data_IF_745399900760
#
_entry.id   IF_745399900760
#
_cell.length_a   1.000
_cell.length_b   1.000
_cell.length_c   1.000
_cell.angle_alpha   90.00
_cell.angle_beta   90.00
_cell.angle_gamma   90.00
#
_symmetry.space_group_name_H-M   'P 1'
#
loop_
_entity.id
_entity.type
_entity.pdbx_description
1 polymer ?
#
# COMPACT_ATOMS: atom_id res chain seq x y z
N UNK A 1 2.30 0.64 -0.46
CA UNK A 1 1.53 0.20 -1.49
C UNK A 1 1.60 -1.24 -2.30
N UNK A 2 2.50 -1.88 -2.52
CA UNK A 2 2.80 -2.97 -2.94
C UNK A 2 1.96 -4.07 -2.10
N UNK A 3 1.56 -3.68 -1.33
CA UNK A 3 0.10 -5.06 -0.97
C UNK A 3 -0.92 -4.16 -0.39
N UNK A 4 -1.17 -3.20 -1.21
CA UNK A 4 -2.51 -2.05 -1.08
C UNK A 4 -3.84 -2.64 -1.97
N UNK A 5 -3.90 -3.56 -2.83
CA UNK A 5 -4.52 -4.20 -3.98
C UNK A 5 -5.59 -5.32 -3.00
N UNK A 6 -5.72 -5.37 -2.11
CA UNK A 6 -7.05 -6.31 -1.62
C UNK A 6 -8.28 -5.80 -1.90
N UNK A 7 -8.30 -4.27 -2.22
CA UNK A 7 -9.67 -4.12 -2.59
C UNK A 7 -9.95 -4.38 -4.24
N UNK A 8 -9.01 -5.27 -4.99
CA UNK A 8 -9.51 -5.76 -6.13
C UNK A 8 -9.53 -7.25 -5.98
N UNK A 9 -9.58 -8.02 -5.15
CA UNK A 9 -9.52 -9.40 -4.53
C UNK A 9 -11.24 -9.40 -4.21
N UNK A 10 -11.85 -8.72 -4.11
CA UNK A 10 -13.66 -8.89 -3.68
C UNK A 10 -14.23 -9.58 -4.72
N UNK A 11 -13.60 -10.04 -5.79
CA UNK A 11 -14.30 -10.48 -6.92
C UNK A 11 -14.00 -11.87 -6.89
N UNK A 12 -13.06 -12.75 -6.55
CA UNK A 12 -12.14 -13.68 -5.22
C UNK A 12 -13.08 -14.43 -4.37
N UNK A 13 -13.22 -13.75 -3.27
CA UNK A 13 -14.16 -14.23 -2.49
C UNK A 13 -15.84 -13.74 -2.43
N UNK A 14 -16.30 -13.16 -3.17
CA UNK A 14 -17.44 -12.13 -3.10
C UNK A 14 -18.30 -13.71 -3.10
N UNK A 15 -18.37 -14.75 -4.26
CA UNK A 15 -18.93 -15.61 -4.70
C UNK A 15 -19.04 -16.44 -3.44
N UNK A 16 -17.63 -16.71 -2.72
CA UNK A 16 -17.91 -17.54 -1.77
C UNK A 16 -19.17 -16.95 -0.48
N UNK A 17 -18.62 -15.69 -0.06
CA UNK A 17 -19.37 -14.76 0.55
C UNK A 17 -20.76 -15.43 0.42
N UNK A 18 -21.51 -15.48 -0.86
CA UNK A 18 -22.85 -15.22 -1.69
C UNK A 18 -23.35 -17.07 -0.89
N UNK A 19 -22.51 -17.71 -1.41
CA UNK A 19 -22.93 -19.56 -1.11
C UNK A 19 -23.02 -19.54 0.37
N UNK A 20 -21.85 -18.97 1.19
CA UNK A 20 -22.33 -19.46 2.36
C UNK A 20 -23.37 -18.63 3.40
N UNK A 21 -23.79 -17.32 2.96
CA UNK A 21 -25.17 -16.68 3.49
C UNK A 21 -26.07 -16.56 3.12
N UNK A 22 -26.41 -17.42 2.09
CA UNK A 22 -27.43 -17.06 1.19
C UNK A 22 -27.97 -15.74 0.49
N UNK A 23 -26.82 -14.72 0.32
CA UNK A 23 -27.20 -13.86 -0.08
C UNK A 23 -27.54 -13.36 -1.51
N UNK A 24 -28.65 -12.63 -1.70
CA UNK A 24 -29.11 -12.30 -2.92
C UNK A 24 -27.79 -11.48 -3.55
N UNK A 25 -27.67 -11.03 -5.06
CA UNK A 25 -26.92 -9.93 -5.96
C UNK A 25 -26.82 -8.66 -5.29
N UNK A 26 -28.71 -8.13 -4.66
CA UNK A 26 -29.12 -6.86 -3.80
C UNK A 26 -28.22 -6.97 -2.80
N UNK A 27 -28.02 -7.96 -2.19
CA UNK A 27 -26.73 -7.71 -0.49
C UNK A 27 -25.33 -7.33 -0.84
N UNK A 28 -24.84 -8.25 -2.11
CA UNK A 28 -23.47 -8.31 -2.66
C UNK A 28 -23.10 -6.62 -3.11
N UNK A 29 -24.26 -6.01 -3.73
CA UNK A 29 -23.89 -4.54 -4.24
C UNK A 29 -24.22 -3.77 -3.04
N UNK A 30 -24.78 -3.86 -1.72
CA UNK A 30 -24.19 -3.24 -0.79
C UNK A 30 -23.37 -3.68 -0.20
N UNK A 31 -23.07 -4.44 0.20
CA UNK A 31 -21.12 -4.66 0.20
C UNK A 31 -19.70 -4.38 -0.65
N UNK A 32 -20.44 -4.30 -1.91
CA UNK A 32 -19.56 -3.35 -2.59
C UNK A 32 -19.59 -1.68 -2.52
N UNK A 33 -20.69 -1.53 -2.44
CA UNK A 33 -20.95 -0.20 -2.38
C UNK A 33 -20.37 0.48 -0.89
N UNK A 34 -20.34 -0.14 -0.21
CA UNK A 34 -20.13 -0.03 1.88
C UNK A 34 -18.26 -0.12 1.40
N UNK A 35 -17.67 -0.80 0.62
CA UNK A 35 -16.50 -1.11 -0.16
C UNK A 35 -16.07 0.08 -0.64
N UNK A 36 -16.23 0.71 -1.56
CA UNK A 36 -16.27 1.66 -2.55
C UNK A 36 -16.53 2.87 -1.54
N UNK A 37 -17.41 2.90 -0.96
CA UNK A 37 -17.27 4.27 0.07
C UNK A 37 -16.22 4.40 1.36
N UNK A 38 -15.86 3.17 1.60
CA UNK A 38 -14.42 3.33 2.76
C UNK A 38 -13.61 3.49 1.95
N UNK A 39 -13.19 2.94 0.62
CA UNK A 39 -12.38 3.66 -0.23
C UNK A 39 -12.09 4.90 -0.29
N UNK A 40 -13.11 5.31 -0.63
CA UNK A 40 -13.58 7.29 -0.40
C UNK A 40 -13.39 7.40 0.22
N UNK A 41 -13.86 7.53 1.50
CA UNK A 41 -13.57 8.28 2.96
C UNK A 41 -11.83 8.51 3.06
N UNK A 42 -11.24 8.62 2.48
CA UNK A 42 -9.23 8.91 2.40
C UNK A 42 -9.24 10.68 3.16
N UNK A 43 -10.43 11.21 3.25
CA UNK A 43 -10.34 12.49 3.99
C UNK A 43 -9.86 12.40 5.43
N UNK A 44 -10.34 11.15 6.20
CA UNK A 44 -10.06 11.15 7.06
C UNK A 44 -8.59 10.55 7.49
N UNK A 45 -8.30 9.93 6.50
CA UNK A 45 -6.86 9.49 6.58
C UNK A 45 -5.61 10.79 6.13
N UNK A 46 -6.06 11.70 5.67
CA UNK A 46 -5.65 13.04 5.03
C UNK A 46 -5.56 13.54 6.46
N UNK A 47 -6.42 13.99 7.04
CA UNK A 47 -6.56 14.97 8.21
C UNK A 47 -5.63 14.49 9.11
N UNK A 48 -5.31 13.18 9.29
CA UNK A 48 -4.83 12.29 10.51
C UNK A 48 -3.72 12.32 10.06
N UNK A 49 -2.83 12.72 8.60
CA UNK A 49 -1.48 12.47 8.43
C UNK A 49 -0.74 14.20 8.63
N UNK A 50 -2.07 14.96 8.67
CA UNK A 50 -1.78 16.32 9.47
C UNK A 50 -1.27 16.11 10.51
N UNK A 51 -1.68 15.67 11.67
CA UNK A 51 -1.57 15.25 12.90
C UNK A 51 -0.64 14.86 13.39
N UNK A 52 -0.49 13.73 12.80
CA UNK A 52 0.49 12.46 13.22
C UNK A 52 1.04 12.33 12.49
N UNK A 53 2.70 11.58 13.17
CA UNK A 53 3.35 11.45 12.26
C UNK A 53 2.75 10.06 11.29
N UNK A 54 3.77 9.66 10.07
CA UNK A 54 3.50 8.97 9.18
C UNK A 54 3.66 7.41 9.89
N UNK A 55 4.42 7.12 10.73
CA UNK A 55 4.10 5.79 11.16
C UNK A 55 2.95 5.32 12.04
N UNK A 56 2.40 6.20 12.69
CA UNK A 56 1.24 6.00 13.49
C UNK A 56 -0.02 6.06 12.29
N UNK A 57 -0.01 6.59 11.95
CA UNK A 57 -1.08 6.67 10.36
C UNK A 57 -1.25 4.96 9.34
N UNK A 58 0.43 4.59 9.35
CA UNK A 58 0.50 3.48 8.83
C UNK A 58 0.27 2.47 9.99
N UNK A 59 0.08 2.33 11.31
CA UNK A 59 -0.32 1.51 12.50
C UNK A 59 -1.67 1.77 12.48
N UNK A 60 -2.17 2.45 12.23
CA UNK A 60 -4.03 2.73 12.20
C UNK A 60 -4.67 2.00 11.07
N UNK A 61 -3.72 1.54 9.96
CA UNK A 61 -4.26 1.87 8.95
C UNK A 61 -4.17 0.09 8.80
N UNK A 62 -3.40 -0.41 9.52
CA UNK A 62 -2.41 -1.92 9.52
C UNK A 62 -3.46 -2.60 10.49
N UNK A 63 -3.86 -2.03 11.69
CA UNK A 63 -4.44 -2.67 12.95
C UNK A 63 -6.12 -2.37 12.12
N UNK A 64 -6.60 -1.10 11.68
CA UNK A 64 -8.26 -1.60 10.33
C UNK A 64 -7.96 -2.34 9.57
N UNK A 65 -6.98 -2.67 8.57
CA UNK A 65 -6.82 -3.75 7.67
C UNK A 65 -7.16 -5.31 8.59
N UNK A 66 -6.06 -5.25 9.70
CA UNK A 66 -6.23 -6.44 10.31
C UNK A 66 -7.64 -6.86 10.66
N UNK A 67 -7.97 -5.87 11.15
CA UNK A 67 -9.31 -6.00 12.36
C UNK A 67 -10.66 -6.52 11.14
N UNK A 68 -10.92 -5.43 10.12
CA UNK A 68 -11.75 -5.36 8.91
C UNK A 68 -12.14 -6.98 8.70
N UNK A 69 -10.41 -7.25 8.14
CA UNK A 69 -10.71 -8.60 7.15
C UNK A 69 -10.63 -9.55 7.85
N UNK A 70 -10.10 -9.88 9.43
CA UNK A 70 -10.27 -11.24 10.49
C UNK A 70 -11.40 -11.11 10.50
N UNK A 71 -11.89 -9.94 10.78
CA UNK A 71 -13.82 -10.04 11.37
C UNK A 71 -14.23 -10.48 9.94
N UNK A 72 -14.08 -10.35 8.88
CA UNK A 72 -14.76 -10.86 7.81
C UNK A 72 -14.76 -12.08 7.66
N UNK A 73 -13.09 -13.03 7.92
CA UNK A 73 -12.67 -14.34 8.25
C UNK A 73 -13.97 -15.04 9.12
N UNK A 74 -13.77 -14.57 10.16
CA UNK A 74 -14.44 -15.19 11.63
C UNK A 74 -15.53 -15.20 11.23
N UNK A 75 -16.23 -14.61 10.01
CA UNK A 75 -17.74 -14.52 9.87
C UNK A 75 -18.10 -15.78 8.98
N UNK A 76 -17.11 -16.05 7.92
CA UNK A 76 -17.41 -16.93 6.63
C UNK A 76 -16.75 -18.03 7.26
N UNK A 77 -15.82 -18.18 7.82
CA UNK A 77 -15.55 -19.50 8.55
C UNK A 77 -16.22 -19.98 9.30
N UNK A 78 -17.50 -19.41 9.74
CA UNK A 78 -18.57 -20.32 10.65
C UNK A 78 -18.15 -19.89 12.54
N UNK A 79 -16.96 -19.27 12.79
CA UNK A 79 -16.39 -19.28 13.85
C UNK A 79 -17.64 -18.67 14.86
N UNK A 80 -18.10 -17.61 14.26
CA UNK A 80 -18.91 -16.81 15.15
C UNK A 80 -20.26 -16.92 14.30
N UNK A 81 -21.44 -16.36 15.00
CA UNK A 81 -23.12 -16.04 14.89
C UNK A 81 -22.79 -14.99 13.82
N UNK A 82 -23.70 -15.81 12.40
CA UNK A 82 -24.15 -15.14 10.91
C UNK A 82 -24.34 -13.50 11.49
N UNK A 83 -23.23 -13.03 10.72
CA UNK A 83 -23.72 -11.71 10.83
C UNK A 83 -24.31 -10.88 9.94
N UNK A 84 -25.58 -9.93 10.09
CA UNK A 84 -26.36 -9.76 9.49
C UNK A 84 -25.88 -8.99 8.50
N UNK A 85 -26.12 -8.52 7.05
CA UNK A 85 -25.59 -8.02 6.06
C UNK A 85 -24.91 -6.51 6.12
N UNK A 86 -25.66 -5.57 7.61
CA UNK A 86 -25.29 -4.21 7.67
C UNK A 86 -23.76 -4.72 8.42
N UNK A 87 -23.36 -5.96 9.38
CA UNK A 87 -22.13 -5.76 10.05
C UNK A 87 -21.10 -5.97 9.04
N UNK A 88 -21.29 -6.77 7.81
CA UNK A 88 -20.45 -7.30 6.81
C UNK A 88 -20.50 -5.87 6.39
N UNK A 89 -21.26 -4.67 5.94
CA UNK A 89 -20.84 -3.91 5.04
C UNK A 89 -20.09 -2.87 5.58
N UNK A 90 -19.95 -2.84 7.31
CA UNK A 90 -19.12 -2.00 8.22
C UNK A 90 -17.69 -2.89 8.23
N UNK A 91 -17.91 -4.61 8.27
CA UNK A 91 -16.39 -4.69 7.89
C UNK A 91 -15.52 -4.38 6.50
N UNK A 92 -16.43 -4.55 5.54
CA UNK A 92 -15.91 -4.05 4.37
C UNK A 92 -15.49 -2.51 4.21
N UNK A 93 -16.27 -1.91 4.72
CA UNK A 93 -15.92 -0.08 4.71
C UNK A 93 -14.98 0.06 5.71
N UNK A 94 -14.89 -0.76 6.99
CA UNK A 94 -13.34 -0.59 7.87
C UNK A 94 -12.00 -1.58 6.93
N UNK A 95 -12.48 -2.44 6.49
CA UNK A 95 -11.10 -2.52 5.28
C UNK A 95 -10.90 -2.18 4.52
N UNK A 96 -12.10 -1.41 3.44
CA UNK A 96 -11.54 -0.54 2.32
C UNK A 96 -11.05 0.96 3.16
N UNK A 97 -11.02 1.02 4.21
CA UNK A 97 -10.93 2.65 4.88
C UNK A 97 -8.97 2.32 5.14
N UNK A 98 -9.11 1.34 5.44
CA UNK A 98 -7.37 1.22 6.26
C UNK A 98 -6.39 1.28 4.55
N UNK A 99 -7.35 1.12 3.06
CA UNK A 99 -6.29 1.04 2.43
C UNK A 99 -6.13 2.30 1.76
N UNK A 100 -6.89 3.43 2.82
CA UNK A 100 -6.87 4.68 2.08
C UNK A 100 -5.31 4.99 3.14
N UNK A 101 -5.20 4.67 4.39
CA UNK A 101 -4.48 5.17 5.35
C UNK A 101 -2.81 4.74 4.87
N UNK A 102 -3.01 3.62 4.00
CA UNK A 102 -2.07 2.77 3.86
C UNK A 102 -1.65 3.84 2.11
N UNK A 103 -2.36 4.17 1.72
CA UNK A 103 -1.73 5.41 0.53
C UNK A 103 -1.25 6.40 0.85
N UNK A 104 -2.37 7.20 1.81
CA UNK A 104 -1.89 8.77 1.93
C UNK A 104 -0.39 8.49 2.66
N UNK A 105 -0.06 7.81 3.96
CA UNK A 105 1.18 7.68 4.23
C UNK A 105 2.22 7.33 3.39
N UNK A 106 2.12 6.25 2.79
CA UNK A 106 3.33 5.96 1.66
C UNK A 106 3.28 7.24 0.28
N UNK A 107 2.00 7.71 0.21
CA UNK A 107 2.46 8.98 -1.35
C UNK A 107 2.88 10.13 -0.43
N UNK A 108 2.37 10.67 0.58
CA UNK A 108 2.10 12.18 0.96
C UNK A 108 4.38 12.00 1.17
N UNK A 109 4.52 10.95 1.82
CA UNK A 109 5.90 10.54 2.63
C UNK A 109 6.58 10.91 1.18
N UNK A 110 6.14 9.88 -0.16
CA UNK A 110 7.56 9.78 -1.32
C UNK A 110 7.05 11.17 -1.67
N UNK A 111 6.52 12.00 -2.11
CA UNK A 111 5.97 13.45 -2.47
C UNK A 111 7.30 14.18 -2.14
N UNK A 112 7.00 14.34 -0.70
CA UNK A 112 7.93 14.73 -0.03
C UNK A 112 9.23 14.65 -0.17
N UNK A 113 9.72 13.44 -0.14
CA UNK A 113 10.84 13.06 -0.38
C UNK A 113 11.82 13.43 -1.66
N UNK A 114 10.75 13.67 -2.55
CA UNK A 114 10.99 13.87 -4.05
C UNK A 114 10.20 14.28 -4.44
N UNK A 115 10.83 15.88 -4.55
CA UNK A 115 9.34 16.67 -4.58
C UNK A 115 9.60 17.43 -6.44
N UNK A 116 10.90 17.09 -7.09
CA UNK A 116 11.17 17.34 -8.22
C UNK A 116 10.58 16.14 -9.29
N UNK A 117 9.93 15.30 -9.16
CA UNK A 117 9.52 13.90 -9.87
C UNK A 117 8.25 13.82 -9.11
N UNK A 118 7.46 14.22 -8.65
CA UNK A 118 6.48 13.69 -7.96
C UNK A 118 5.24 13.11 -9.23
N UNK A 119 5.05 13.09 -10.68
CA UNK A 119 4.29 12.69 -11.55
C UNK A 119 4.50 10.81 -11.84
N UNK A 120 6.03 10.82 -12.37
CA UNK A 120 6.41 9.59 -12.44
C UNK A 120 6.19 8.65 -11.20
N UNK A 121 6.47 9.15 -9.92
CA UNK A 121 6.66 8.41 -8.69
C UNK A 121 5.05 8.44 -8.19
N UNK A 122 3.89 9.19 -8.31
CA UNK A 122 2.76 8.84 -8.17
C UNK A 122 2.53 7.64 -9.02
N UNK A 123 2.65 8.37 -10.15
CA UNK A 123 1.91 6.76 -11.43
C UNK A 123 2.61 5.65 -10.75
N UNK A 124 3.91 5.54 -10.76
CA UNK A 124 4.93 4.24 -10.05
C UNK A 124 3.68 3.58 -8.70
N UNK A 125 3.90 4.33 -7.75
CA UNK A 125 2.69 4.16 -6.91
C UNK A 125 1.86 3.73 -7.27
N UNK A 126 1.16 4.50 -7.74
CA UNK A 126 -0.18 4.16 -8.28
C UNK A 126 -0.16 2.13 -8.86
N UNK A 127 1.07 2.31 -10.22
CA UNK A 127 0.80 0.90 -10.48
C UNK A 127 1.03 0.18 -9.58
N UNK A 128 2.27 -0.10 -8.40
CA UNK A 128 2.35 -0.51 -7.50
C UNK A 128 0.46 -1.28 -6.70
N UNK A 129 0.04 -0.19 -6.88
CA UNK A 129 -1.34 -0.77 -6.21
C UNK A 129 -2.16 -1.54 -7.82
N UNK A 130 -1.89 -1.53 -8.57
CA UNK A 130 -2.62 -2.45 -9.30
C UNK A 130 -1.95 -3.83 -9.03
N UNK A 131 -0.35 -3.64 -9.44
CA UNK A 131 0.02 -5.04 -9.82
C UNK A 131 0.08 -5.50 -8.09
N UNK A 132 0.06 -5.40 -7.09
CA UNK A 132 -0.37 -5.45 -5.59
C UNK A 132 -1.38 -6.74 -5.83
N UNK A 133 -2.59 -6.79 -6.80
CA UNK A 133 -3.99 -7.76 -6.44
C UNK A 133 -3.52 -9.08 -7.65
N UNK A 134 -2.20 -9.18 -8.36
CA UNK A 134 -1.75 -9.55 -8.95
C UNK A 134 -0.66 -10.19 -8.09
N UNK A 135 0.37 -9.80 -7.82
CA UNK A 135 1.31 -10.61 -6.50
C UNK A 135 0.33 -11.32 -5.67
N UNK A 136 -0.89 -10.90 -4.97
CA UNK A 136 -1.15 -11.25 -4.07
C UNK A 136 -2.80 -12.42 -4.41
N UNK A 137 -2.90 -12.53 -5.60
CA UNK A 137 -3.60 -13.60 -6.36
C UNK A 137 -2.71 -14.58 -6.11
N UNK A 138 -1.20 -14.95 -7.09
CA UNK A 138 0.13 -15.60 -7.13
C UNK A 138 0.29 -15.73 -5.94
N UNK A 139 0.40 -15.35 -4.73
CA UNK A 139 0.46 -16.17 -3.36
C UNK A 139 -0.24 -16.65 -2.95
N UNK A 140 -1.60 -16.27 -3.24
CA UNK A 140 -2.63 -17.22 -2.93
C UNK A 140 -2.77 -18.37 -3.32
N UNK A 141 -2.53 -18.85 -4.84
CA UNK A 141 -2.92 -20.11 -5.51
C UNK A 141 -1.50 -20.61 -5.17
N UNK A 142 -0.28 -20.63 -4.61
CA UNK A 142 0.90 -20.58 -4.26
C UNK A 142 0.54 -21.60 -2.64
N UNK A 143 0.46 -20.46 -2.05
CA UNK A 143 -0.44 -20.98 -0.27
C UNK A 143 -0.99 -21.87 -0.01
N UNK A 144 -2.13 -21.34 -0.95
CA UNK A 144 -3.51 -22.37 -0.23
C UNK A 144 -4.03 -22.97 -1.16
N UNK A 145 -4.08 -23.10 -2.77
CA UNK A 145 -4.12 -23.15 -3.34
C UNK A 145 -5.79 -22.77 -3.76
N UNK A 146 -6.21 -23.36 -4.94
CA UNK A 146 -7.36 -23.14 -5.77
C UNK A 146 -8.78 -23.22 -4.45
N UNK A 147 -8.80 -24.31 -3.61
CA UNK A 147 -10.09 -24.88 -3.14
C UNK A 147 -10.21 -24.31 -1.71
N UNK A 148 -9.22 -23.14 -1.34
CA UNK A 148 -9.69 -22.67 0.05
C UNK A 148 -9.86 -21.04 0.12
N UNK A 149 -10.54 -20.74 -0.44
CA UNK A 149 -11.49 -18.91 -0.30
C UNK A 149 -11.48 -18.36 1.26
N UNK A 150 -11.63 -19.12 2.00
CA UNK A 150 -11.30 -18.75 3.37
C UNK A 150 -9.95 -18.35 3.78
N UNK A 151 -9.07 -19.19 3.27
CA UNK A 151 -7.72 -19.18 3.19
C UNK A 151 -6.98 -17.38 2.58
N UNK A 152 -7.58 -17.51 1.81
CA UNK A 152 -7.40 -15.89 0.61
C UNK A 152 -7.99 -14.57 1.70
N UNK A 153 -9.21 -14.76 2.62
CA UNK A 153 -9.61 -13.79 3.14
C UNK A 153 -8.86 -13.62 3.77
N UNK A 154 -8.09 -14.58 4.98
CA UNK A 154 -7.20 -14.33 6.14
C UNK A 154 -5.52 -13.91 5.56
N UNK A 155 -5.14 -14.41 4.47
CA UNK A 155 -3.99 -13.97 3.78
C UNK A 155 -4.14 -12.37 3.83
N UNK A 156 -4.79 -12.04 3.24
CA UNK A 156 -5.90 -10.22 2.70
C UNK A 156 -5.33 -9.82 4.64
N UNK A 157 -6.06 -10.58 5.60
CA UNK A 157 -6.18 -10.00 6.80
C UNK A 157 -4.79 -9.79 7.36
N UNK A 158 -3.50 -10.47 7.27
CA UNK A 158 -2.34 -10.79 8.17
C UNK A 158 -1.19 -10.25 6.90
N UNK A 159 -1.20 -10.93 6.01
CA UNK A 159 -0.24 -10.58 5.40
C UNK A 159 0.25 -8.52 4.70
N UNK A 160 -0.42 -7.80 4.47
CA UNK A 160 -0.46 -6.58 4.54
C UNK A 160 -0.43 -6.03 5.40
N UNK A 161 -0.97 -5.98 6.99
CA UNK A 161 -0.45 -5.53 8.08
C UNK A 161 0.30 -5.99 8.67
N UNK A 162 0.75 -7.46 7.96
CA UNK A 162 2.90 -7.59 8.54
C UNK A 162 3.54 -6.87 8.30
N UNK A 163 2.97 -6.59 6.80
CA UNK A 163 4.60 -6.04 5.72
C UNK A 163 4.29 -4.29 6.23
N UNK A 164 3.06 -3.94 6.55
CA UNK A 164 3.18 -2.52 6.73
C UNK A 164 3.91 -2.45 8.46
N UNK A 165 3.64 -3.21 9.16
CA UNK A 165 4.32 -3.05 10.22
C UNK A 165 5.71 -3.09 10.77
N UNK A 166 5.93 -4.02 9.26
CA UNK A 166 7.71 -4.19 8.90
C UNK A 166 8.30 -3.28 8.62
N UNK A 167 7.08 -2.53 8.01
CA UNK A 167 8.01 -1.18 6.61
C UNK A 167 8.08 0.03 7.74
N UNK A 168 7.68 0.35 9.35
CA UNK A 168 7.47 1.20 10.23
C UNK A 168 8.93 1.58 10.42
N UNK A 169 9.95 1.36 10.79
CA UNK A 169 11.17 1.55 10.99
C UNK A 169 11.87 2.64 9.65
N UNK A 170 11.43 2.27 8.10
CA UNK A 170 12.04 2.42 7.62
C UNK A 170 10.89 3.94 6.60
N UNK A 171 9.92 4.04 7.86
CA UNK A 171 9.68 5.61 7.03
C UNK A 171 9.90 6.60 7.59
N UNK A 172 10.89 7.08 7.85
CA UNK A 172 11.43 8.82 8.70
C UNK A 172 11.40 9.37 7.39
N UNK A 173 11.15 10.19 7.78
CA UNK A 173 11.05 11.58 7.13
C UNK A 173 12.47 11.95 7.30
N UNK A 174 13.31 11.77 5.84
CA UNK A 174 14.42 12.39 5.38
C UNK A 174 14.44 14.13 5.37
N UNK A 175 14.91 14.70 6.48
CA UNK A 175 15.34 16.28 6.60
C UNK A 175 15.82 16.67 5.29
N UNK A 176 15.59 16.60 4.13
CA UNK A 176 15.88 17.08 2.35
C UNK A 176 16.56 18.77 2.51
N UNK A 177 17.81 18.86 3.97
CA UNK A 177 18.49 20.05 3.59
C UNK A 177 19.63 20.01 2.91
N UNK A 178 19.12 20.64 1.60
CA UNK A 178 20.76 20.85 0.97
C UNK A 178 21.80 19.90 0.56
N UNK A 179 21.26 20.16 -0.97
CA UNK A 179 22.46 18.98 -2.20
C UNK A 179 21.85 17.28 -2.05
N UNK A 180 20.38 17.53 -2.76
CA UNK A 180 19.92 16.29 -3.31
C UNK A 180 20.71 16.24 -4.84
N UNK A 181 21.58 15.33 -4.84
CA UNK A 181 22.29 15.14 -5.60
C UNK A 181 21.23 14.40 -6.31
N UNK A 182 21.52 15.00 -8.06
CA UNK A 182 20.61 14.45 -8.95
C UNK A 182 20.75 13.34 -9.47
N UNK A 183 20.99 12.09 -8.50
CA UNK A 183 20.69 10.52 -8.78
C UNK A 183 19.92 9.95 -9.17
N UNK A 184 19.75 10.07 -10.29
CA UNK A 184 18.01 9.38 -10.62
C UNK A 184 18.14 7.94 -10.58
N UNK A 185 19.59 7.29 -10.57
CA UNK A 185 19.88 6.23 -11.12
C UNK A 185 19.20 5.09 -10.30
N UNK A 186 18.84 5.35 -8.39
CA UNK A 186 18.25 4.43 -8.25
C UNK A 186 16.61 4.56 -8.62
N UNK A 187 16.11 5.76 -8.80
CA UNK A 187 14.75 6.03 -9.12
C UNK A 187 14.30 5.26 -10.62
N UNK A 188 15.41 4.95 -11.58
CA UNK A 188 15.27 4.27 -12.79
C UNK A 188 15.41 2.99 -13.12
N UNK A 189 16.18 2.51 -11.79
CA UNK A 189 16.73 1.12 -11.44
C UNK A 189 15.26 0.44 -10.59
N UNK A 190 14.72 1.37 -9.70
CA UNK A 190 13.25 0.91 -9.12
C UNK A 190 12.06 0.56 -10.14
N UNK A 191 12.07 1.77 -11.06
CA UNK A 191 11.36 2.03 -12.29
C UNK A 191 11.37 0.53 -13.28
N UNK A 192 12.84 0.44 -13.69
CA UNK A 192 12.91 -0.74 -14.48
C UNK A 192 12.76 -2.12 -14.22
N UNK A 193 12.79 -2.53 -12.76
CA UNK A 193 12.77 -3.28 -12.42
C UNK A 193 10.96 -3.83 -12.08
N UNK A 194 10.29 -2.66 -11.25
CA UNK A 194 8.90 -2.56 -11.26
C UNK A 194 8.27 -3.12 -12.97
N UNK A 195 8.73 -2.40 -13.50
CA UNK A 195 8.05 -2.85 -15.55
C UNK A 195 8.62 -4.17 -15.72
N UNK A 196 10.23 -4.57 -15.07
CA UNK A 196 10.17 -6.41 -15.75
C UNK A 196 9.41 -7.00 -14.49
N UNK A 197 8.65 -6.76 -13.18
CA UNK A 197 7.85 -7.38 -12.50
C UNK A 197 6.55 -7.39 -13.36
N UNK A 198 6.06 -6.25 -13.64
CA UNK A 198 5.17 -6.10 -14.37
C UNK A 198 4.79 -6.70 -15.38
N UNK A 199 6.06 -6.89 -16.38
CA UNK A 199 5.63 -7.58 -17.77
C UNK A 199 5.95 -9.28 -17.44
N UNK A 200 6.42 -9.35 -16.47
CA UNK A 200 6.48 -11.24 -16.28
C UNK A 200 5.46 -11.67 -15.84
N UNK A 201 4.37 -10.21 -14.69
CA UNK A 201 3.37 -10.66 -13.85
C UNK A 201 2.48 -11.04 -15.16
N UNK A 202 2.18 -10.26 -16.39
CA UNK A 202 1.23 -10.17 -17.48
C UNK A 202 1.93 -11.43 -18.15
N UNK A 203 2.55 -11.86 -18.41
CA UNK A 203 3.21 -13.01 -19.35
C UNK A 203 3.21 -14.05 -18.28
N UNK A 204 2.73 -14.57 -17.32
CA UNK A 204 2.48 -14.94 -16.82
C UNK A 204 0.70 -15.31 -16.54
N UNK A 205 -0.22 -14.58 -16.24
CA UNK A 205 -1.53 -14.26 -15.92
C UNK A 205 -2.08 -14.44 -17.48
N UNK A 206 -1.81 -14.26 -18.66
CA UNK A 206 -2.26 -14.57 -19.28
C UNK A 206 -2.59 -16.11 -19.83
N UNK A 207 -1.30 -16.81 -20.46
CA UNK A 207 -1.47 -18.50 -20.13
C UNK A 207 -2.46 -19.04 -19.29
N UNK A 208 -2.23 -18.17 -17.72
CA UNK A 208 -3.34 -19.17 -16.68
C UNK A 208 -4.58 -19.22 -16.90
N UNK A 209 -5.16 -18.15 -17.90
CA UNK A 209 -6.74 -18.23 -18.20
C UNK A 209 -6.92 -18.98 -19.42
N UNK A 210 -5.93 -19.53 -19.64
CA UNK A 210 -5.97 -20.66 -20.84
C UNK A 210 -5.62 -22.12 -20.55
N UNK A 211 -4.59 -22.46 -19.82
CA UNK A 211 -3.98 -23.81 -19.14
C UNK A 211 -4.16 -24.12 -17.65
N UNK A 212 -4.13 -24.98 -17.09
CA UNK A 212 -4.32 -24.98 -15.62
C UNK A 212 -2.89 -25.28 -15.55
N UNK A 213 -2.25 -24.67 -14.74
CA UNK A 213 -0.98 -24.91 -13.90
C UNK A 213 -1.05 -25.77 -12.97
N UNK A 214 0.16 -26.46 -12.47
CA UNK A 214 0.03 -27.49 -11.52
C UNK A 214 0.53 -26.28 -10.15
N UNK A 215 0.70 -26.94 -9.07
CA UNK A 215 0.96 -26.64 -7.53
C UNK A 215 2.72 -25.89 -7.68
N UNK A 216 3.32 -26.90 -8.50
CA UNK A 216 4.65 -27.01 -8.70
C UNK A 216 4.97 -25.31 -9.27
N UNK A 217 3.81 -24.90 -10.42
CA UNK A 217 3.96 -23.82 -11.25
C UNK A 217 3.90 -22.34 -10.52
N UNK A 218 2.38 -22.68 -10.15
CA UNK A 218 2.33 -21.33 -8.59
C UNK A 218 3.08 -21.17 -8.14
N UNK A 219 3.69 -22.50 -7.44
CA UNK A 219 5.19 -21.93 -6.32
C UNK A 219 6.63 -21.56 -7.30
N UNK A 220 6.56 -22.39 -8.15
CA UNK A 220 7.88 -21.17 -9.17
C UNK A 220 7.43 -20.01 -9.57
N UNK A 221 6.08 -19.55 -9.90
CA UNK A 221 5.45 -18.07 -10.03
C UNK A 221 5.77 -17.62 -8.78
N UNK A 222 5.41 -18.02 -7.73
CA UNK A 222 5.09 -17.16 -6.28
C UNK A 222 6.75 -17.05 -5.82
N UNK A 223 7.53 -17.79 -6.42
CA UNK A 223 9.14 -17.45 -5.76
C UNK A 223 9.62 -16.37 -6.89
N UNK A 224 9.70 -16.70 -8.07
CA UNK A 224 9.92 -15.53 -8.88
C UNK A 224 9.65 -13.64 -8.73
N UNK A 225 8.29 -14.30 -8.40
CA UNK A 225 7.35 -12.75 -7.88
C UNK A 225 8.54 -12.52 -6.41
N UNK A 226 8.89 -13.59 -5.12
CA UNK A 226 9.39 -12.98 -4.09
C UNK A 226 10.36 -12.60 -4.69
N UNK A 227 11.13 -13.18 -5.20
CA UNK A 227 12.80 -12.63 -5.67
C UNK A 227 12.53 -11.12 -6.71
N UNK A 228 11.57 -10.92 -6.93
CA UNK A 228 11.72 -9.70 -7.72
C UNK A 228 11.42 -8.94 -6.52
N UNK A 229 10.44 -8.93 -5.31
CA UNK A 229 10.12 -8.12 -4.41
C UNK A 229 11.49 -7.58 -3.31
N UNK A 230 12.12 -9.15 -2.85
CA UNK A 230 13.47 -9.03 -2.40
C UNK A 230 14.28 -8.24 -3.03
N UNK A 231 14.40 -7.91 -4.23
CA UNK A 231 15.23 -7.20 -5.20
C UNK A 231 14.96 -5.52 -4.88
N UNK A 232 13.57 -5.02 -5.01
CA UNK A 232 13.27 -4.12 -4.66
C UNK A 232 13.60 -3.20 -2.97
N UNK A 233 13.36 -4.46 -2.74
CA UNK A 233 13.79 -4.23 -1.26
C UNK A 233 14.93 -3.89 -0.69
N UNK A 234 16.27 -4.75 -1.72
CA UNK A 234 17.46 -4.60 -1.60
C UNK A 234 18.02 -2.95 -1.85
N UNK A 235 17.39 -2.62 -3.18
CA UNK A 235 17.92 -1.63 -3.41
C UNK A 235 17.39 -0.44 -2.39
N UNK A 236 15.97 -0.05 -1.76
CA UNK A 236 15.73 0.80 -1.18
C UNK A 236 16.78 0.81 0.32
N UNK A 237 16.94 -0.24 1.03
CA UNK A 237 17.91 -0.86 2.03
C UNK A 237 19.06 -0.44 1.70
N UNK A 238 20.06 -0.58 0.92
CA UNK A 238 20.67 -0.25 0.26
C UNK A 238 20.80 1.63 0.11
N UNK A 239 20.01 2.06 -0.35
CA UNK A 239 20.36 3.50 -0.12
C UNK A 239 20.21 3.90 0.84
N UNK A 240 19.16 3.47 1.59
CA UNK A 240 18.97 4.19 3.10
C UNK A 240 20.44 3.60 3.91
N UNK A 241 21.14 2.94 4.07
CA UNK A 241 22.05 2.57 4.02
C UNK A 241 23.43 3.72 3.64
N UNK A 242 23.66 4.02 2.25
CA UNK A 242 24.38 4.39 1.83
C UNK A 242 24.31 6.26 2.72
N UNK A 243 22.46 6.70 2.72
CA UNK A 243 22.52 7.87 3.55
C UNK A 243 22.40 7.94 4.64
N UNK A 244 22.63 6.78 5.53
CA UNK A 244 23.72 6.61 6.55
C UNK A 244 25.23 6.84 7.18
N UNK A 245 25.48 6.01 6.37
CA UNK A 245 26.85 5.81 6.40
C UNK A 245 27.80 7.34 5.62
N UNK A 246 26.69 8.08 5.20
CA UNK A 246 27.36 9.41 4.64
C UNK A 246 26.86 10.63 5.15
N UNK A 247 26.34 10.91 6.51
CA UNK A 247 25.47 12.02 6.86
C UNK A 247 26.26 13.33 6.10
N UNK A 248 24.77 14.59 5.64
CA UNK A 248 25.25 15.75 5.10
C UNK A 248 26.39 16.42 5.95
N UNK A 249 27.17 17.47 5.27
CA UNK A 249 28.30 18.17 6.07
C UNK A 249 27.38 19.01 6.88
N UNK A 250 28.52 19.39 8.07
CA UNK A 250 27.77 20.16 9.11
C UNK A 250 27.74 21.55 8.66
N UNK A 251 28.35 21.79 7.41
CA UNK A 251 28.14 23.31 7.30
C UNK A 251 27.25 24.01 7.03
N UNK A 252 25.59 23.12 7.02
CA UNK A 252 24.34 23.14 6.56
C UNK A 252 23.88 24.07 7.86
N UNK A 253 24.20 23.54 8.81
CA UNK A 253 23.93 23.61 10.39
C UNK A 253 24.26 25.28 10.81
N UNK A 254 24.60 26.00 10.48
CA UNK A 254 25.54 26.80 10.75
C UNK A 254 25.24 28.54 10.14
N UNK A 255 24.38 27.89 8.56
CA UNK A 255 23.51 28.59 7.97
C UNK A 255 22.22 29.00 8.25
N UNK A 256 22.06 28.02 9.07
CA UNK A 256 20.22 28.05 9.70
C UNK A 256 20.28 28.58 11.03
N UNK A 257 21.17 28.81 11.83
CA UNK A 257 21.28 29.93 12.94
C UNK A 257 21.23 31.05 12.67
N UNK A 258 21.53 31.98 11.07
CA UNK A 258 22.30 32.76 11.03
C UNK A 258 20.95 33.68 10.14
N UNK A 259 19.59 32.48 10.28
CA UNK A 259 18.34 33.44 9.82
C UNK A 259 17.01 33.40 10.80
N UNK A 260 17.18 34.48 11.73
CA UNK A 260 16.44 34.80 12.53
C UNK A 260 15.28 35.52 11.93
N UNK A 261 14.61 35.64 12.20
CA UNK A 261 13.06 36.51 11.90
C UNK A 261 13.42 37.94 11.91
N UNK A 262 13.35 38.81 10.86
CA UNK A 262 13.42 40.06 10.82
C UNK A 262 13.03 40.38 9.38
N UNK A 263 11.98 40.71 8.72
CA UNK A 263 11.60 42.32 8.86
C UNK A 263 10.38 42.37 8.02
N UNK A 264 8.93 42.30 9.11
CA UNK A 264 7.76 42.75 8.61
C UNK A 264 7.65 44.73 8.88
N UNK A 265 6.91 44.91 7.24
CA UNK A 265 6.56 46.30 7.21
C UNK A 265 7.33 47.10 6.03
N UNK A 266 7.38 46.58 4.71
CA UNK A 266 7.09 47.81 3.78
C UNK A 266 6.23 48.81 4.00
N UNK A 267 7.11 50.14 4.04
CA UNK A 267 5.75 51.61 4.23
C UNK A 267 5.45 51.63 3.30
N UNK A 268 4.07 52.09 2.75
CA UNK A 268 3.44 52.75 1.47
C UNK A 268 3.60 54.10 2.04
N UNK A 269 4.45 55.24 1.28
CA UNK A 269 4.34 56.32 1.48
C UNK A 269 4.54 57.21 -0.29
N UNK A 270 3.63 57.49 -0.22
CA UNK A 270 2.81 58.50 -1.13
C UNK A 270 4.35 59.89 -1.20
N UNK A 271 4.38 59.88 -2.85
CA UNK A 271 4.79 61.21 -3.28
C UNK A 271 5.38 61.15 -4.77
N UNK A 272 4.88 61.29 -6.14
CA UNK A 272 3.99 62.64 -6.56
C UNK A 272 2.97 61.87 -7.84
#
# INVERSE_FOLDING_TARGET
MAMNGSGYMFGLYSNHIKSIFGYGQSALNSISFFKDLGANLGVVSGILYEVAPPWLVLSVGAILNFFGYFMLWLAVSGRTAAPGLWLMCVYMGVAANSLSFGNTAALVTCLRNFPLHRGCLLGLLKGYIGLSGAIMTQLYHAMYGENNPEGLILMIAWLPSAISLASLPFIRHINSNNNQRNDLKPFYNLLYISLALAASLLAIIIPQTKIHFSKTDYIAVASLVILFLLLLLAIVVNQELTLHNHPPPITSILVQSSSPHLTTMSRSSNWY
#
